data_IF_845565452136
#
_entry.id   IF_845565452136
#
_cell.length_a   1.000
_cell.length_b   1.000
_cell.length_c   1.000
_cell.angle_alpha   90.00
_cell.angle_beta   90.00
_cell.angle_gamma   90.00
#
_symmetry.space_group_name_H-M   'P 1'
#
loop_
_entity.id
_entity.type
_entity.pdbx_description
1 polymer ?
#
# COMPACT_ATOMS: atom_id res chain seq x y z
N UNK A 1 8.27 -20.70 -7.74
CA UNK A 1 8.22 -20.11 -6.27
C UNK A 1 6.88 -19.98 -6.35
N UNK A 2 5.54 -20.46 -6.05
CA UNK A 2 4.20 -19.87 -6.30
C UNK A 2 4.11 -17.85 -4.84
N UNK A 3 4.29 -17.31 -5.74
CA UNK A 3 3.65 -16.17 -5.15
C UNK A 3 2.58 -15.58 -3.96
N UNK A 4 2.50 -15.76 -2.79
CA UNK A 4 1.50 -15.81 -2.25
C UNK A 4 1.20 -14.10 -2.11
N UNK A 5 0.67 -14.05 -3.81
CA UNK A 5 -0.26 -12.83 -4.39
C UNK A 5 -0.54 -11.71 -3.53
N UNK A 6 0.41 -10.63 -2.68
CA UNK A 6 -0.38 -9.48 -2.48
C UNK A 6 -1.40 -9.25 -3.74
N UNK A 7 -2.61 -9.11 -2.85
CA UNK A 7 -4.05 -8.31 -3.89
C UNK A 7 -3.70 -7.19 -4.80
N UNK A 8 -4.06 -7.88 -6.02
CA UNK A 8 -3.80 -6.75 -6.76
C UNK A 8 -4.15 -5.39 -6.70
N UNK A 9 -5.43 -5.11 -5.89
CA UNK A 9 -6.00 -3.85 -5.74
C UNK A 9 -5.02 -3.21 -4.77
N UNK A 10 -3.96 -4.04 -3.52
CA UNK A 10 -3.34 -3.40 -2.76
C UNK A 10 -2.03 -2.91 -3.67
N UNK A 11 -1.65 -3.79 -4.69
CA UNK A 11 -0.69 -3.51 -5.14
C UNK A 11 -0.35 -2.00 -5.88
N UNK A 12 -1.71 -2.09 -6.73
CA UNK A 12 -1.34 -0.72 -7.53
C UNK A 12 -2.01 0.64 -6.63
N UNK A 13 -2.71 0.17 -4.95
CA UNK A 13 -2.51 1.65 -4.15
C UNK A 13 -1.71 1.80 -3.88
N UNK A 14 -0.26 0.86 -3.32
CA UNK A 14 0.78 0.93 -2.66
C UNK A 14 1.72 1.34 -4.20
N UNK A 15 1.09 1.17 -5.16
CA UNK A 15 2.23 2.10 -6.00
C UNK A 15 1.94 3.81 -6.44
N UNK A 16 0.56 3.87 -5.95
CA UNK A 16 -0.10 5.17 -6.77
C UNK A 16 0.34 6.32 -4.99
N UNK A 17 0.29 5.93 -4.09
CA UNK A 17 0.68 6.15 -2.82
C UNK A 17 2.25 6.37 -2.66
N UNK A 18 3.30 5.54 -2.91
CA UNK A 18 4.34 5.88 -3.53
C UNK A 18 4.85 6.88 -4.35
N UNK A 19 4.64 7.07 -5.68
CA UNK A 19 4.73 8.37 -6.29
C UNK A 19 3.85 9.46 -5.50
N UNK A 20 2.57 9.59 -5.15
CA UNK A 20 2.39 10.55 -4.12
C UNK A 20 3.64 11.23 -3.02
N UNK A 21 4.20 10.07 -2.41
CA UNK A 21 5.08 10.29 -1.40
C UNK A 21 6.71 10.58 -2.08
N UNK A 22 6.81 9.95 -3.10
CA UNK A 22 7.97 9.94 -3.53
C UNK A 22 8.86 8.93 -3.32
N UNK A 23 8.32 8.02 -2.93
CA UNK A 23 9.15 6.88 -2.35
C UNK A 23 9.19 5.35 -2.90
N UNK A 24 9.92 4.48 -2.61
CA UNK A 24 10.07 3.36 -3.45
C UNK A 24 8.70 2.04 -3.25
N UNK A 25 8.25 1.93 -4.14
CA UNK A 25 6.96 0.72 -3.95
C UNK A 25 7.49 -0.42 -3.20
N UNK A 26 8.67 -0.79 -3.64
CA UNK A 26 9.22 -1.94 -3.05
C UNK A 26 9.26 -1.72 -1.18
N UNK A 27 9.60 -0.79 -0.68
CA UNK A 27 9.78 -0.59 0.43
C UNK A 27 8.40 -0.40 1.65
N UNK A 28 7.37 0.34 0.75
CA UNK A 28 5.81 0.05 0.61
C UNK A 28 5.20 -1.41 0.96
N UNK A 29 5.47 -2.60 0.02
CA UNK A 29 5.25 -3.52 0.09
C UNK A 29 6.07 -4.59 1.17
N UNK A 30 7.37 -4.18 1.34
CA UNK A 30 7.88 -4.90 2.57
C UNK A 30 7.37 -4.36 3.37
N UNK A 31 7.39 -3.38 4.19
CA UNK A 31 6.06 -3.03 5.45
C UNK A 31 4.88 -3.72 4.78
N UNK A 32 4.26 -3.53 4.31
CA UNK A 32 2.92 -4.00 4.11
C UNK A 32 2.60 -5.75 4.35
N UNK A 33 3.90 -6.34 4.22
CA UNK A 33 3.75 -7.61 4.27
C UNK A 33 4.66 -7.86 5.90
N UNK A 34 4.77 -7.10 6.41
CA UNK A 34 5.04 -7.25 7.66
C UNK A 34 3.96 -6.33 8.65
N UNK A 35 3.11 -6.24 8.18
CA UNK A 35 1.50 -5.65 8.63
C UNK A 35 0.78 -6.63 9.16
N UNK A 36 0.17 -6.68 10.07
CA UNK A 36 -1.07 -7.95 10.05
C UNK A 36 -2.34 -7.48 9.27
N UNK A 37 -3.34 -8.22 9.69
CA UNK A 37 -4.85 -7.98 8.44
C UNK A 37 -5.23 -6.64 9.45
N UNK A 38 -5.37 -6.01 10.80
CA UNK A 38 -6.02 -4.93 11.00
C UNK A 38 -5.47 -3.65 10.87
N UNK A 39 -3.66 -3.67 11.02
CA UNK A 39 -2.75 -3.03 9.91
C UNK A 39 -2.92 -2.50 8.87
N UNK A 40 -2.99 -3.52 8.11
CA UNK A 40 -2.99 -3.70 7.19
C UNK A 40 -4.45 -2.29 6.07
N UNK A 41 -5.44 -2.99 7.16
CA UNK A 41 -6.76 -2.27 6.56
C UNK A 41 -6.55 -0.82 7.31
N UNK A 42 -6.11 -0.59 7.89
CA UNK A 42 -5.95 0.89 8.90
C UNK A 42 -5.12 1.55 7.95
N UNK A 43 -4.11 1.26 7.17
CA UNK A 43 -3.03 1.77 6.43
C UNK A 43 -3.83 1.87 4.73
N UNK A 44 -4.41 0.86 4.86
CA UNK A 44 -5.27 1.16 3.80
C UNK A 44 -6.19 2.10 3.34
N UNK A 45 -6.91 2.48 4.52
CA UNK A 45 -7.98 3.81 4.60
C UNK A 45 -6.97 4.86 4.88
N UNK A 46 -5.70 4.85 5.53
CA UNK A 46 -5.17 6.16 5.60
C UNK A 46 -4.64 6.54 4.35
N UNK A 47 -4.35 5.84 3.25
CA UNK A 47 -3.53 5.68 1.91
C UNK A 47 -4.77 6.34 0.94
N UNK A 48 -5.61 5.47 1.45
CA UNK A 48 -7.07 6.18 0.17
C UNK A 48 -7.07 7.33 0.88
N UNK A 49 -7.45 7.94 1.80
CA UNK A 49 -7.75 9.05 2.44
C UNK A 49 -6.64 10.15 1.91
N UNK A 50 -5.56 10.12 1.96
CA UNK A 50 -4.45 10.91 1.41
C UNK A 50 -4.74 10.69 0.30
N UNK A 51 -4.84 9.77 -0.92
CA UNK A 51 -5.07 9.80 -2.57
C UNK A 51 -6.02 10.58 -2.85
N UNK A 52 -7.55 10.21 -1.92
CA UNK A 52 -8.48 11.19 -2.14
C UNK A 52 -8.70 12.78 -2.09
N UNK A 53 -7.55 13.06 -0.96
CA UNK A 53 -8.02 14.70 0.12
C UNK A 53 -6.84 15.32 -1.27
N UNK A 54 -6.08 14.87 -2.43
CA UNK A 54 -5.50 16.23 -2.66
C UNK A 54 -6.26 17.23 -4.06
N UNK A 55 -7.07 18.01 -3.71
CA UNK A 55 -7.64 18.84 -3.91
C UNK A 55 -7.26 19.98 -3.39
#
# INVERSE_FOLDING_TARGET
MKSGGMNGKTAKLLNRYALKKGTKVDDLKKQWLSLNAGERFSRRQEMLKELKGGK
#
